data_IF_683370564031
#
_entry.id   IF_683370564031
#
_cell.length_a   1.000
_cell.length_b   1.000
_cell.length_c   1.000
_cell.angle_alpha   90.00
_cell.angle_beta   90.00
_cell.angle_gamma   90.00
#
_symmetry.space_group_name_H-M   'P 1'
#
loop_
_entity.id
_entity.type
_entity.pdbx_description
1 polymer ?
#
# COMPACT_ATOMS: atom_id res chain seq x y z
N UNK A 1 -5.46 -21.92 9.83
CA UNK A 1 -5.47 -20.44 9.19
C UNK A 1 -5.95 -20.04 10.50
N UNK A 2 -5.34 -18.99 11.23
CA UNK A 2 -6.06 -17.84 12.25
C UNK A 2 -7.96 -17.69 12.13
N UNK A 3 -8.36 -17.60 13.73
CA UNK A 3 -9.53 -17.28 12.96
C UNK A 3 -9.70 -15.46 12.63
N UNK A 4 -9.64 -15.25 11.73
CA UNK A 4 -9.82 -13.51 12.29
C UNK A 4 -10.84 -12.84 13.12
N UNK A 5 -9.75 -12.36 14.26
CA UNK A 5 -10.69 -11.83 15.23
C UNK A 5 -11.71 -10.57 14.96
N UNK A 6 -11.70 -10.11 13.76
CA UNK A 6 -12.19 -8.91 13.59
C UNK A 6 -13.78 -9.37 13.30
N UNK A 7 -14.49 -8.18 14.45
CA UNK A 7 -16.35 -8.00 14.07
C UNK A 7 -16.50 -6.61 13.93
N UNK A 8 -17.57 -6.74 12.83
CA UNK A 8 -17.61 -5.64 12.20
C UNK A 8 -18.99 -5.12 12.59
N UNK A 9 -19.65 -4.13 13.46
CA UNK A 9 -20.91 -3.57 13.81
C UNK A 9 -21.76 -3.29 12.98
N UNK A 10 -21.38 -3.59 11.52
CA UNK A 10 -22.80 -3.71 10.54
C UNK A 10 -22.28 -4.47 9.33
N UNK A 11 -23.22 -5.19 8.49
CA UNK A 11 -23.00 -6.34 7.45
C UNK A 11 -22.54 -5.60 6.45
N UNK A 12 -20.98 -6.04 6.38
CA UNK A 12 -19.98 -5.84 5.06
C UNK A 12 -19.63 -7.04 4.71
N UNK A 13 -18.73 -7.46 3.34
CA UNK A 13 -18.25 -8.42 3.07
C UNK A 13 -17.13 -8.71 3.94
N UNK A 14 -16.55 -9.77 3.84
CA UNK A 14 -15.57 -10.28 4.35
C UNK A 14 -14.52 -10.08 4.43
N UNK A 15 -13.78 -10.07 3.17
CA UNK A 15 -12.88 -9.36 2.44
C UNK A 15 -12.38 -8.38 3.55
N UNK A 16 -12.83 -7.04 3.71
CA UNK A 16 -12.58 -5.53 4.17
C UNK A 16 -11.70 -6.19 5.64
N UNK A 17 -12.72 -7.41 6.44
CA UNK A 17 -11.82 -7.96 7.83
C UNK A 17 -10.97 -8.36 7.78
N UNK A 18 -10.97 -9.59 6.88
CA UNK A 18 -10.07 -10.30 6.13
C UNK A 18 -8.42 -9.49 5.45
N UNK A 19 -8.50 -8.97 4.85
CA UNK A 19 -7.42 -8.06 4.49
C UNK A 19 -6.84 -7.47 5.98
N UNK A 20 -5.61 -7.68 5.50
CA UNK A 20 -4.95 -7.04 7.03
C UNK A 20 -3.27 -7.57 6.66
N UNK A 21 -2.34 -6.53 7.23
CA UNK A 21 -0.80 -6.25 7.16
C UNK A 21 -0.37 -7.01 7.92
N UNK A 22 0.36 -7.97 8.10
CA UNK A 22 1.52 -8.98 8.59
C UNK A 22 2.85 -7.64 8.17
N UNK A 23 3.78 -8.52 8.81
CA UNK A 23 4.80 -8.33 8.93
C UNK A 23 5.71 -9.77 8.52
N UNK A 24 5.53 -10.98 8.91
CA UNK A 24 5.92 -12.26 9.13
C UNK A 24 5.70 -12.47 7.54
N UNK A 25 6.98 -12.47 5.97
CA UNK A 25 6.85 -12.50 5.06
C UNK A 25 7.36 -14.27 4.95
N UNK A 26 7.12 -14.66 3.96
CA UNK A 26 7.78 -16.59 3.88
C UNK A 26 9.05 -15.91 2.97
N UNK A 27 9.20 -14.87 2.55
CA UNK A 27 10.38 -14.65 1.06
C UNK A 27 9.70 -15.55 0.00
N UNK A 28 8.93 -16.14 -0.33
CA UNK A 28 8.84 -16.44 -1.27
C UNK A 28 8.45 -15.47 -2.73
N UNK A 29 9.30 -15.89 -3.75
CA UNK A 29 9.08 -14.55 -5.11
C UNK A 29 7.59 -15.17 -5.81
N UNK A 30 7.35 -13.50 -6.01
CA UNK A 30 6.32 -13.36 -6.58
C UNK A 30 6.49 -13.57 -7.86
N UNK A 31 5.25 -13.58 -8.78
CA UNK A 31 5.42 -13.81 -10.23
C UNK A 31 5.01 -12.13 -11.24
N UNK A 32 5.75 -11.38 -11.49
CA UNK A 32 5.95 -10.09 -12.21
C UNK A 32 4.30 -10.49 -13.35
N UNK A 33 3.60 -11.45 -13.50
CA UNK A 33 2.34 -10.92 -13.77
C UNK A 33 1.55 -10.74 -12.52
N UNK A 34 1.53 -12.28 -11.25
CA UNK A 34 0.86 -11.65 -10.38
C UNK A 34 0.83 -10.08 -9.79
N UNK A 35 1.98 -9.20 -9.56
CA UNK A 35 2.15 -8.42 -8.73
C UNK A 35 1.43 -7.50 -10.26
N UNK A 36 1.25 -7.33 -11.16
CA UNK A 36 0.73 -6.81 -12.10
C UNK A 36 -0.35 -6.45 -12.00
N UNK A 37 -1.07 -7.77 -11.60
CA UNK A 37 -2.52 -8.08 -11.87
C UNK A 37 -3.00 -7.53 -10.46
N UNK A 38 -1.93 -7.09 -9.11
CA UNK A 38 -2.82 -5.87 -8.40
C UNK A 38 -2.58 -5.01 -8.49
N UNK A 39 -1.74 -4.45 -9.58
CA UNK A 39 -1.38 -3.00 -9.98
C UNK A 39 -2.55 -2.43 -11.32
N UNK A 40 -2.98 -3.77 -11.94
CA UNK A 40 -4.14 -3.33 -12.61
C UNK A 40 -5.85 -2.84 -11.89
N UNK A 41 -5.82 -4.40 -10.61
CA UNK A 41 -6.80 -3.84 -10.02
C UNK A 41 -6.97 -2.40 -9.49
N UNK A 42 -5.26 -1.60 -9.23
CA UNK A 42 -5.53 -0.44 -8.61
C UNK A 42 -5.84 0.62 -10.24
N UNK A 43 -5.13 0.28 -10.83
CA UNK A 43 -5.80 1.25 -12.11
C UNK A 43 -7.26 1.59 -12.25
N UNK A 44 -8.26 0.48 -12.11
CA UNK A 44 -9.57 0.75 -11.89
C UNK A 44 -10.08 1.49 -10.83
N UNK A 45 -9.38 1.97 -9.95
CA UNK A 45 -9.70 2.87 -9.07
C UNK A 45 -10.48 4.37 -9.54
N UNK A 46 -11.72 4.92 -8.90
CA UNK A 46 -12.21 6.33 -9.44
C UNK A 46 -11.22 6.96 -8.87
N UNK A 47 -10.85 8.08 -9.63
CA UNK A 47 -10.20 9.62 -9.72
C UNK A 47 -10.93 10.91 -9.98
N UNK A 48 -10.83 12.16 -9.51
CA UNK A 48 -11.55 13.04 -9.81
C UNK A 48 -11.10 13.77 -11.26
N UNK A 49 -11.92 13.88 -12.39
CA UNK A 49 -11.39 14.33 -13.93
C UNK A 49 -10.95 13.02 -15.21
N UNK A 50 -10.96 11.54 -13.28
CA UNK A 50 -10.61 10.32 -14.35
C UNK A 50 -8.65 10.67 -14.63
N UNK A 51 -8.18 11.69 -13.68
CA UNK A 51 -7.30 12.38 -14.20
C UNK A 51 -5.92 11.29 -13.55
N UNK A 52 -6.22 9.93 -12.95
CA UNK A 52 -5.70 8.55 -12.89
C UNK A 52 -4.08 9.12 -11.93
N UNK A 53 -3.87 9.89 -10.92
CA UNK A 53 -2.63 10.61 -10.63
C UNK A 53 -1.45 9.12 -10.60
N UNK A 54 -1.49 8.10 -10.03
CA UNK A 54 -1.25 7.34 -9.12
C UNK A 54 0.00 7.15 -10.01
N UNK A 55 1.33 6.52 -9.56
CA UNK A 55 2.15 6.23 -10.26
C UNK A 55 2.55 4.72 -9.17
N UNK A 56 3.22 3.99 -9.74
CA UNK A 56 4.14 2.61 -9.42
C UNK A 56 5.17 2.05 -9.69
N UNK A 57 6.28 2.53 -9.07
CA UNK A 57 7.54 1.92 -9.25
C UNK A 57 7.89 0.67 -8.36
N UNK A 58 8.44 -0.69 -8.92
CA UNK A 58 8.38 -1.61 -8.31
C UNK A 58 9.47 -2.30 -8.44
N UNK A 59 9.79 -3.19 -7.76
CA UNK A 59 11.39 -4.34 -7.27
C UNK A 59 10.69 -5.54 -6.96
N UNK A 60 11.16 -6.73 -7.79
CA UNK A 60 10.71 -7.84 -7.42
C UNK A 60 12.18 -8.46 -6.32
N UNK A 61 11.43 -9.45 -5.54
CA UNK A 61 12.88 -10.05 -4.68
C UNK A 61 13.85 -10.85 -5.92
N UNK A 62 14.72 -10.86 -5.39
CA UNK A 62 15.86 -11.55 -6.23
C UNK A 62 16.20 -10.79 -7.91
N UNK A 63 15.99 -9.55 -8.16
CA UNK A 63 16.38 -9.17 -9.01
C UNK A 63 17.38 -7.75 -8.56
N UNK A 64 17.44 -7.17 -10.31
CA UNK A 64 18.80 -6.05 -9.78
C UNK A 64 18.28 -5.21 -9.05
N UNK A 65 17.12 -4.69 -8.84
CA UNK A 65 16.38 -3.49 -8.23
C UNK A 65 16.22 -3.99 -6.86
N UNK A 66 15.87 -4.95 -6.97
CA UNK A 66 15.64 -5.41 -5.09
C UNK A 66 16.20 -4.72 -3.98
N UNK A 67 17.67 -4.19 -3.86
CA UNK A 67 18.62 -3.83 -2.82
C UNK A 67 18.39 -2.67 -2.86
N UNK A 68 17.92 -1.82 -3.91
CA UNK A 68 18.03 -0.37 -3.99
C UNK A 68 16.88 -0.06 -3.39
N UNK A 69 15.91 -0.95 -3.82
CA UNK A 69 14.04 -0.49 -2.93
C UNK A 69 14.33 -0.96 -1.61
N UNK A 70 14.98 -2.14 -1.02
CA UNK A 70 15.18 -1.86 0.59
C UNK A 70 15.77 -0.88 0.96
N UNK A 71 17.24 -0.32 0.40
CA UNK A 71 17.94 0.31 0.84
C UNK A 71 17.09 1.66 0.81
N UNK A 72 16.16 2.19 0.52
CA UNK A 72 15.29 3.41 0.74
C UNK A 72 14.48 3.14 2.11
N UNK A 73 13.95 1.76 2.56
CA UNK A 73 13.12 1.67 3.90
C UNK A 73 14.41 1.73 5.18
N UNK A 74 13.65 2.95 6.16
CA UNK A 74 14.25 2.48 7.33
C UNK A 74 14.49 1.58 7.92
N UNK A 75 15.23 1.47 8.81
CA UNK A 75 15.93 0.29 9.56
C UNK A 75 14.99 -0.31 10.24
N UNK A 76 14.17 -0.19 11.02
CA UNK A 76 12.84 -0.70 11.29
C UNK A 76 11.54 -1.50 10.30
N UNK A 77 11.65 -0.69 9.60
CA UNK A 77 10.68 -1.53 8.31
C UNK A 77 11.67 -2.57 7.55
N UNK A 78 12.92 -2.14 7.13
CA UNK A 78 13.66 -3.06 6.59
C UNK A 78 14.39 -4.43 6.95
N UNK A 79 14.23 -4.38 8.52
CA UNK A 79 14.22 -6.08 8.75
C UNK A 79 13.04 -6.95 8.69
N UNK A 80 12.01 -6.56 8.38
CA UNK A 80 10.86 -7.64 7.92
C UNK A 80 10.73 -7.30 6.91
N UNK A 81 10.58 -6.33 6.00
CA UNK A 81 10.61 -6.12 4.59
C UNK A 81 11.43 -7.00 3.91
N UNK A 82 12.80 -7.12 4.07
CA UNK A 82 13.76 -7.95 3.88
C UNK A 82 13.43 -9.37 3.20
N UNK A 83 12.38 -10.27 3.98
CA UNK A 83 11.45 -10.96 3.38
C UNK A 83 10.32 -10.69 2.70
N UNK A 84 9.97 -9.84 2.05
CA UNK A 84 8.64 -9.64 1.24
C UNK A 84 9.25 -10.25 -0.17
N UNK A 85 8.29 -10.38 -0.63
CA UNK A 85 7.84 -10.95 -2.46
C UNK A 85 8.52 -9.21 -3.52
N UNK A 86 8.00 -7.97 -2.88
CA UNK A 86 8.19 -7.11 -3.60
C UNK A 86 7.72 -6.16 -2.73
N UNK A 87 8.57 -5.03 -3.70
CA UNK A 87 8.39 -3.69 -2.90
C UNK A 87 7.79 -2.51 -3.88
N UNK A 88 7.01 -1.95 -3.34
CA UNK A 88 6.13 -0.70 -4.59
C UNK A 88 6.02 0.31 -3.87
N UNK A 89 7.11 1.26 -4.22
CA UNK A 89 6.83 2.85 -3.97
C UNK A 89 5.60 3.21 -4.50
N UNK A 90 4.91 4.27 -4.02
CA UNK A 90 3.44 4.58 -4.23
C UNK A 90 3.69 6.49 -4.74
N UNK A 91 3.23 6.89 -5.69
CA UNK A 91 3.42 8.00 -6.01
C UNK A 91 2.68 8.61 -7.17
N UNK A 92 1.91 10.22 -6.99
CA UNK A 92 1.05 10.52 -7.57
C UNK A 92 1.95 11.97 -8.30
N UNK A 93 1.32 12.11 -9.84
CA UNK A 93 1.42 13.33 -9.74
C UNK A 93 0.54 14.16 -9.63
N UNK A 94 1.04 15.76 -9.49
CA UNK A 94 0.51 16.57 -8.11
C UNK A 94 -0.31 17.26 -8.99
N UNK A 95 -0.12 17.12 -10.44
CA UNK A 95 -1.03 18.28 -11.29
C UNK A 95 -1.29 17.57 -12.14
N UNK A 96 -2.27 18.28 -13.21
CA UNK A 96 -3.45 17.80 -13.65
C UNK A 96 -4.21 18.70 -14.81
N UNK A 97 -4.06 18.13 -16.29
CA UNK A 97 -4.69 18.77 -17.66
C UNK A 97 -6.17 18.38 -17.18
N UNK A 98 -7.19 19.55 -17.01
CA UNK A 98 -8.28 19.35 -17.06
C UNK A 98 -8.51 18.88 -18.55
N UNK A 99 -10.01 17.91 -18.71
CA UNK A 99 -10.33 17.43 -20.75
C UNK A 99 -10.47 18.90 -20.85
N UNK A 100 -9.93 18.53 -22.22
CA UNK A 100 -10.09 19.81 -23.36
C UNK A 100 -8.97 21.02 -22.87
N UNK A 101 -8.18 20.94 -22.01
CA UNK A 101 -7.01 22.02 -22.11
C UNK A 101 -5.73 21.21 -21.74
N UNK A 102 -4.36 21.96 -22.29
CA UNK A 102 -3.16 21.60 -22.32
C UNK A 102 -2.45 22.46 -21.17
N UNK A 103 -3.17 23.56 -20.33
CA UNK A 103 -2.94 23.19 -19.11
C UNK A 103 -2.90 23.02 -17.96
N UNK A 104 -1.28 22.32 -17.16
CA UNK A 104 -1.73 21.68 -16.46
C UNK A 104 -2.03 22.58 -15.21
N UNK A 105 -2.79 22.32 -13.61
CA UNK A 105 -3.05 22.68 -12.63
C UNK A 105 -2.45 21.58 -11.63
N UNK A 106 -2.87 22.62 -10.39
CA UNK A 106 -2.47 21.56 -9.00
C UNK A 106 -3.72 20.64 -9.20
N UNK A 107 -3.79 19.09 -8.64
CA UNK A 107 -4.35 18.17 -8.83
C UNK A 107 -4.64 18.36 -7.18
N UNK A 108 -5.17 18.80 -6.40
CA UNK A 108 -5.48 18.83 -5.01
C UNK A 108 -6.22 17.49 -4.40
N UNK A 109 -6.46 16.55 -5.04
CA UNK A 109 -7.03 15.07 -4.64
C UNK A 109 -5.86 14.16 -4.91
N UNK A 110 -4.99 13.98 -5.36
CA UNK A 110 -3.79 13.34 -6.01
C UNK A 110 -3.48 12.51 -5.05
N UNK A 111 -3.26 12.63 -4.05
CA UNK A 111 -3.02 11.82 -2.64
C UNK A 111 -4.37 10.79 -2.27
N UNK A 112 -5.43 11.75 -1.84
CA UNK A 112 -7.20 10.92 -1.77
C UNK A 112 -7.32 9.69 -2.86
N UNK A 113 -6.87 10.28 -4.18
CA UNK A 113 -7.11 9.23 -5.26
C UNK A 113 -6.36 8.23 -5.61
N UNK A 114 -5.36 8.57 -5.14
CA UNK A 114 -4.18 7.31 -5.13
C UNK A 114 -4.08 6.64 -3.69
N UNK A 115 -4.60 7.31 -2.54
CA UNK A 115 -5.24 6.37 -1.51
C UNK A 115 -5.92 5.32 -1.90
N UNK A 116 -7.26 5.88 -2.85
CA UNK A 116 -8.32 4.64 -3.41
C UNK A 116 -7.35 3.37 -4.33
N UNK A 117 -6.59 3.56 -5.13
CA UNK A 117 -5.95 3.45 -5.97
C UNK A 117 -5.04 1.82 -4.99
N UNK A 118 -3.74 2.37 -4.00
CA UNK A 118 -3.90 1.66 -3.20
C UNK A 118 -4.81 1.05 -2.23
N UNK A 119 -6.25 1.05 -1.78
CA UNK A 119 -7.29 0.28 -1.48
C UNK A 119 -7.19 -0.84 -2.35
N UNK A 120 -7.52 -0.77 -3.70
CA UNK A 120 -8.11 -1.53 -4.33
C UNK A 120 -6.47 -2.64 -4.86
N UNK A 121 -5.26 -2.31 -4.91
CA UNK A 121 -4.09 -2.93 -4.47
C UNK A 121 -4.33 -4.15 -4.04
N UNK A 122 -4.50 -3.78 -2.41
CA UNK A 122 -4.74 -4.37 -1.13
C UNK A 122 -5.51 -5.42 -0.88
N UNK A 123 -6.52 -4.83 -1.83
CA UNK A 123 -8.09 -5.89 -1.76
C UNK A 123 -7.64 -6.94 -2.97
N UNK A 124 -7.32 -6.81 -3.50
CA UNK A 124 -7.17 -7.71 -4.82
C UNK A 124 -5.75 -8.92 -4.33
N UNK A 125 -4.83 -8.26 -4.06
CA UNK A 125 -3.43 -9.01 -3.14
C UNK A 125 -4.20 -10.00 -2.61
N UNK A 126 -5.21 -9.53 -1.79
CA UNK A 126 -5.78 -10.40 -0.24
C UNK A 126 -6.54 -11.31 -0.83
N UNK A 127 -7.47 -11.10 -2.16
CA UNK A 127 -8.26 -12.37 -2.92
C UNK A 127 -7.20 -12.85 -3.29
N UNK A 128 -5.91 -13.14 -3.97
CA UNK A 128 -5.49 -13.61 -4.57
C UNK A 128 -4.36 -14.67 -3.54
N UNK A 129 -4.86 -14.26 -2.04
CA UNK A 129 -4.13 -14.85 -0.95
C UNK A 129 -2.45 -14.24 -0.95
N UNK A 130 -2.48 -12.87 -1.25
CA UNK A 130 -1.23 -12.19 -1.17
C UNK A 130 -1.51 -11.02 0.63
N UNK A 131 -0.20 -10.63 1.08
CA UNK A 131 -0.79 -10.08 2.06
C UNK A 131 0.16 -8.61 1.86
N UNK A 132 -0.22 -7.24 2.05
CA UNK A 132 0.25 -5.99 1.61
C UNK A 132 0.59 -5.16 2.76
N UNK A 133 1.74 -4.56 3.22
CA UNK A 133 2.06 -3.92 4.33
C UNK A 133 1.94 -2.05 3.49
N UNK A 134 1.72 -1.31 4.05
CA UNK A 134 1.89 -0.16 3.34
C UNK A 134 2.86 0.85 4.44
N UNK A 135 3.54 1.18 4.17
CA UNK A 135 4.95 1.85 4.96
C UNK A 135 5.01 3.19 4.65
N UNK A 136 5.02 4.22 5.99
CA UNK A 136 5.55 5.61 5.46
C UNK A 136 7.00 5.77 5.78
N UNK A 137 7.63 4.60 6.87
CA UNK A 137 9.21 5.32 7.30
C UNK A 137 9.82 4.44 6.36
N UNK A 138 10.47 5.42 5.20
CA UNK A 138 11.22 5.39 4.27
C UNK A 138 12.07 6.83 3.98
N UNK A 139 13.10 6.75 3.49
CA UNK A 139 13.93 8.09 3.03
C UNK A 139 13.29 8.20 1.94
N UNK A 140 12.60 9.62 2.02
CA UNK A 140 12.00 10.12 0.46
C UNK A 140 12.40 11.14 -0.48
N UNK A 141 13.75 11.27 0.33
CA UNK A 141 14.67 12.23 -0.51
C UNK A 141 15.67 11.27 -1.54
N UNK A 142 15.95 10.22 -0.46
CA UNK A 142 16.55 9.08 -1.04
C UNK A 142 15.99 8.41 -2.38
N UNK A 143 14.70 7.90 -2.27
CA UNK A 143 14.24 7.38 -2.77
C UNK A 143 13.39 8.11 -4.27
N UNK A 144 13.55 9.85 -4.24
CA UNK A 144 13.64 10.66 -5.21
C UNK A 144 14.79 10.54 -6.14
N UNK A 145 15.42 10.42 -5.23
CA UNK A 145 17.07 10.74 -6.15
C UNK A 145 17.13 9.82 -6.88
N UNK A 146 17.16 8.47 -6.05
CA UNK A 146 17.92 6.88 -6.80
C UNK A 146 16.72 6.28 -7.87
N UNK A 147 15.09 6.79 -7.40
CA UNK A 147 14.16 6.41 -8.59
C UNK A 147 14.38 7.26 -10.01
N UNK A 148 14.70 8.64 -9.66
CA UNK A 148 14.81 9.68 -10.79
C UNK A 148 12.93 9.86 -10.62
N UNK A 149 12.49 10.43 -9.68
CA UNK A 149 11.36 10.64 -9.40
C UNK A 149 11.22 12.20 -9.93
N UNK A 150 10.35 12.73 -10.91
CA UNK A 150 10.17 14.25 -10.89
C UNK A 150 9.59 14.94 -10.09
N UNK A 151 10.08 15.87 -10.09
CA UNK A 151 9.54 17.16 -8.66
C UNK A 151 8.41 17.33 -8.82
N UNK A 152 6.96 17.05 -9.58
CA UNK A 152 5.97 17.39 -10.16
C UNK A 152 5.00 16.15 -9.50
N UNK A 153 5.69 15.07 -8.98
CA UNK A 153 5.41 13.68 -8.56
C UNK A 153 6.05 13.51 -6.73
N UNK A 154 4.86 13.50 -6.07
CA UNK A 154 4.47 13.19 -4.61
C UNK A 154 4.56 12.05 -4.34
N UNK A 155 5.71 11.38 -3.40
CA UNK A 155 5.93 10.10 -2.89
C UNK A 155 4.88 9.59 -1.47
N UNK A 156 4.27 9.13 -1.72
CA UNK A 156 3.08 8.78 -0.48
C UNK A 156 3.86 7.56 0.42
N UNK A 157 4.42 6.21 0.19
CA UNK A 157 4.12 4.72 0.84
C UNK A 157 5.31 3.96 0.32
N UNK A 158 6.20 3.26 0.95
CA UNK A 158 6.30 1.78 -0.05
C UNK A 158 5.63 0.64 0.50
N UNK A 159 5.14 -0.13 -0.14
CA UNK A 159 4.22 -1.04 0.19
C UNK A 159 5.39 -2.76 0.05
N UNK A 160 5.04 -3.40 1.37
CA UNK A 160 5.57 -4.87 0.78
C UNK A 160 4.17 -5.72 0.66
N UNK A 161 4.89 -6.64 -0.39
CA UNK A 161 3.84 -7.54 -0.55
C UNK A 161 4.31 -8.69 -0.61
N UNK A 162 4.15 -10.02 -0.03
CA UNK A 162 4.45 -10.78 0.42
C UNK A 162 3.14 -12.41 0.72
N UNK A 163 3.53 -13.72 0.96
CA UNK A 163 3.00 -14.44 1.42
C UNK A 163 3.07 -14.75 3.23
N UNK A 164 2.22 -15.06 3.61
CA UNK A 164 2.25 -15.12 5.10
C UNK A 164 3.71 -15.92 5.48
N UNK A 165 4.21 -15.78 6.66
CA UNK A 165 5.38 -16.81 7.01
C UNK A 165 4.80 -17.12 8.57
N UNK A 166 5.79 -17.74 9.00
CA UNK A 166 5.88 -18.35 10.50
C UNK A 166 6.15 -16.93 11.49
N UNK A 167 5.30 -16.20 12.48
CA UNK A 167 5.99 -15.03 12.66
C UNK A 167 7.10 -15.52 13.64
N UNK A 168 7.46 -16.33 14.02
CA UNK A 168 8.84 -16.83 14.91
C UNK A 168 10.17 -16.55 14.08
N UNK A 169 10.19 -15.71 13.08
CA UNK A 169 10.74 -14.81 12.39
C UNK A 169 11.15 -13.57 12.56
N UNK A 170 9.90 -13.13 13.32
CA UNK A 170 10.15 -11.37 13.68
C UNK A 170 10.97 -11.41 14.89
N UNK A 171 10.91 -10.52 15.54
CA UNK A 171 11.64 -10.37 16.63
C UNK A 171 10.20 -10.24 17.61
N UNK A 172 10.64 -10.49 19.19
CA UNK A 172 9.53 -10.73 20.06
C UNK A 172 8.64 -9.26 19.82
N UNK A 173 8.80 -8.61 19.71
CA UNK A 173 8.16 -7.31 20.36
C UNK A 173 6.93 -7.20 18.70
N UNK A 174 7.67 -8.03 17.97
CA UNK A 174 6.64 -7.66 16.02
C UNK A 174 6.07 -8.75 16.12
N UNK A 175 6.68 -9.87 17.05
CA UNK A 175 5.46 -11.56 17.23
C UNK A 175 4.20 -10.91 18.09
N UNK A 176 4.32 -10.03 18.95
CA UNK A 176 3.49 -9.62 19.71
C UNK A 176 2.32 -9.03 18.85
N UNK A 177 2.43 -8.18 18.09
CA UNK A 177 1.76 -7.49 16.66
C UNK A 177 1.51 -7.99 15.61
N UNK A 178 1.77 -9.37 15.27
CA UNK A 178 1.66 -9.75 14.16
C UNK A 178 0.42 -10.94 14.69
N UNK A 179 -1.04 -9.55 14.47
CA UNK A 179 -2.34 -9.99 14.46
C UNK A 179 -3.03 -8.85 14.00
N UNK A 180 -4.01 -9.70 13.78
CA UNK A 180 -4.99 -7.96 12.61
C UNK A 180 -5.55 -7.26 13.76
N UNK A 181 -5.43 -6.04 13.68
CA UNK A 181 -5.50 -4.59 14.51
C UNK A 181 -7.39 -4.35 14.22
N UNK A 182 -7.99 -4.13 15.82
CA UNK A 182 -9.26 -3.29 15.93
C UNK A 182 -9.72 -2.12 14.90
N UNK A 183 -10.33 -1.84 15.30
CA UNK A 183 -10.88 -0.12 14.49
C UNK A 183 -11.62 0.33 15.92
N UNK A 184 -11.58 1.74 15.44
CA UNK A 184 -12.69 2.75 16.48
C UNK A 184 -13.97 2.26 16.65
N UNK A 185 -14.92 2.76 17.20
CA UNK A 185 -16.56 2.31 17.27
C UNK A 185 -16.68 3.49 15.92
N UNK A 186 -17.23 2.81 15.51
CA UNK A 186 -17.75 3.50 14.31
C UNK A 186 -18.50 4.91 14.43
N UNK A 187 -18.93 5.33 15.78
CA UNK A 187 -19.78 5.89 16.23
C UNK A 187 -18.57 7.53 16.26
N UNK A 188 -17.24 7.24 16.77
CA UNK A 188 -16.36 8.36 16.71
C UNK A 188 -15.88 8.26 14.97
N UNK A 189 -16.24 8.46 14.37
CA UNK A 189 -15.85 8.53 12.77
C UNK A 189 -17.00 8.78 12.05
N UNK A 190 -18.57 8.61 12.29
CA UNK A 190 -19.51 9.33 11.56
C UNK A 190 -20.21 10.14 12.66
N UNK A 191 -20.72 11.28 12.00
CA UNK A 191 -21.98 12.01 12.40
C UNK A 191 -23.01 12.36 10.78
N UNK A 192 -24.39 12.14 11.74
CA UNK A 192 -25.50 12.97 10.26
C UNK A 192 -25.50 14.27 10.89
N UNK A 193 -25.45 14.73 9.57
CA UNK A 193 -25.72 16.17 9.21
C UNK A 193 -24.16 16.91 9.72
N UNK A 194 -24.55 17.79 10.31
CA UNK A 194 -23.47 18.50 10.95
C UNK A 194 -22.10 17.88 11.68
N UNK A 195 -21.30 18.69 11.65
CA UNK A 195 -19.95 17.75 11.91
C UNK A 195 -20.29 17.29 13.31
N UNK A 196 -20.42 16.78 14.20
CA UNK A 196 -20.61 16.35 15.57
C UNK A 196 -19.58 15.36 16.21
N UNK A 197 -18.18 15.23 15.46
CA UNK A 197 -17.32 14.09 16.11
C UNK A 197 -16.78 14.50 17.08
#
# INVERSE_FOLDING_TARGET
>A
MSANPRVSEHPIDPQFINRWSPRAFNGEAIPQETLLSFIEAARWAPSSFNSQPWRFLFALRDTPNWQRYLNLLGEFNRGWAQHASALVVVLSKTTFAPPGSSEEKPALWHSFDTGSAWGFLALQASLAGWHTHGMAGFDRELARTELKVPADHEIHAVIAIGKLGDKSILSESLQAREVPNARRPLAEIVAEGDFSL
#
